data_IF_625922956294
#
_entry.id   IF_625922956294
#
_cell.length_a   1.000
_cell.length_b   1.000
_cell.length_c   1.000
_cell.angle_alpha   90.00
_cell.angle_beta   90.00
_cell.angle_gamma   90.00
#
_symmetry.space_group_name_H-M   'P 1'
#
loop_
_entity.id
_entity.type
_entity.pdbx_description
1 polymer ?
#
# COMPACT_ATOMS: atom_id res chain seq x y z
N UNK A 1 -15.51 -12.35 0.30
CA UNK A 1 -16.74 -11.55 0.90
C UNK A 1 -16.80 -9.80 0.01
N UNK A 2 -18.03 -9.54 -0.70
CA UNK A 2 -18.17 -8.44 -1.29
C UNK A 2 -18.31 -6.73 0.22
N UNK A 3 -18.75 -7.37 1.29
CA UNK A 3 -18.99 -6.58 2.40
C UNK A 3 -18.06 -6.23 3.17
N UNK A 4 -16.92 -7.31 3.40
CA UNK A 4 -16.10 -7.12 4.70
C UNK A 4 -16.31 -6.74 5.69
N UNK A 5 -17.56 -6.95 6.74
CA UNK A 5 -17.87 -5.98 7.57
C UNK A 5 -16.91 -7.07 9.16
N UNK A 6 -16.13 -7.83 8.29
CA UNK A 6 -15.54 -9.07 9.48
C UNK A 6 -16.44 -9.94 10.04
N UNK A 7 -16.25 -10.51 11.17
CA UNK A 7 -17.01 -11.72 11.36
C UNK A 7 -17.72 -11.62 12.27
N UNK A 8 -17.31 -10.58 13.34
CA UNK A 8 -18.69 -9.67 13.82
C UNK A 8 -18.79 -8.21 13.92
N UNK A 9 -20.08 -7.99 12.86
CA UNK A 9 -20.32 -6.60 12.61
C UNK A 9 -21.09 -5.99 13.48
N UNK A 10 -21.13 -4.63 13.79
CA UNK A 10 -21.61 -4.19 14.49
C UNK A 10 -22.89 -4.28 14.10
N UNK A 11 -23.74 -3.36 14.46
CA UNK A 11 -25.08 -2.84 14.17
C UNK A 11 -25.26 -1.69 13.43
N UNK A 12 -24.58 -0.53 14.14
CA UNK A 12 -24.41 0.36 13.63
C UNK A 12 -23.40 0.12 12.03
N UNK A 13 -22.87 -1.01 11.85
CA UNK A 13 -21.94 -1.16 10.63
C UNK A 13 -22.85 -1.65 9.94
N UNK A 14 -24.13 -2.65 10.03
CA UNK A 14 -24.74 -3.32 9.15
C UNK A 14 -26.08 -2.03 8.48
N UNK A 15 -26.43 -1.48 9.91
CA UNK A 15 -27.34 0.00 9.55
C UNK A 15 -26.60 0.70 8.57
N UNK A 16 -25.73 1.48 8.65
CA UNK A 16 -24.71 2.05 7.46
C UNK A 16 -24.53 1.54 6.23
N UNK A 17 -24.89 0.56 5.90
CA UNK A 17 -24.78 0.07 4.54
C UNK A 17 -26.45 -0.61 4.07
N UNK A 18 -26.81 -0.79 5.20
CA UNK A 18 -28.55 -0.72 4.72
C UNK A 18 -29.25 0.24 4.27
N UNK A 19 -28.64 1.62 4.87
CA UNK A 19 -28.88 2.93 4.22
C UNK A 19 -27.87 3.38 2.99
N UNK A 20 -27.03 2.61 3.19
CA UNK A 20 -26.14 3.29 1.44
C UNK A 20 -26.94 2.15 0.48
N UNK A 21 -27.52 1.31 0.84
CA UNK A 21 -27.96 0.77 -0.18
C UNK A 21 -29.48 1.13 -0.89
N UNK A 22 -30.18 1.56 0.15
CA UNK A 22 -31.76 2.51 0.26
C UNK A 22 -31.46 3.58 -0.65
N UNK A 23 -30.41 4.05 -0.33
CA UNK A 23 -30.44 5.27 -1.35
C UNK A 23 -29.77 4.81 -2.46
N UNK A 24 -29.02 3.78 -2.70
CA UNK A 24 -28.47 3.72 -4.05
C UNK A 24 -29.76 3.35 -4.58
N UNK A 25 -30.43 2.12 -4.35
CA UNK A 25 -32.26 2.05 -4.71
C UNK A 25 -33.09 3.15 -5.08
N UNK A 26 -33.21 3.88 -4.25
CA UNK A 26 -34.13 5.41 -4.28
C UNK A 26 -33.45 6.33 -5.33
N UNK A 27 -32.00 5.86 -6.23
CA UNK A 27 -31.48 6.79 -6.54
C UNK A 27 -31.69 6.07 -8.59
N UNK A 28 -31.97 5.25 -8.52
CA UNK A 28 -32.37 4.19 -9.52
C UNK A 28 -33.62 4.14 -10.36
N UNK A 29 -34.10 4.59 -9.23
CA UNK A 29 -35.71 3.89 -9.43
C UNK A 29 -36.90 4.70 -9.23
N UNK A 30 -37.99 5.32 -9.49
CA UNK A 30 -38.99 6.25 -9.85
C UNK A 30 -39.54 5.70 -8.89
N UNK A 31 -40.02 4.50 -7.96
CA UNK A 31 -40.74 4.19 -6.86
C UNK A 31 -39.36 3.88 -5.78
N UNK A 32 -39.60 5.27 -4.73
CA UNK A 32 -38.88 5.94 -3.72
C UNK A 32 -39.52 4.86 -2.54
N UNK A 33 -38.67 4.34 -1.54
CA UNK A 33 -39.07 3.46 -0.38
C UNK A 33 -38.66 4.76 0.74
N UNK A 34 -39.77 4.56 1.57
CA UNK A 34 -39.66 5.79 2.78
C UNK A 34 -38.91 4.53 3.36
N UNK A 35 -38.18 5.87 4.19
CA UNK A 35 -37.26 5.33 5.39
C UNK A 35 -38.21 4.88 6.77
N UNK A 36 -39.28 5.46 6.84
CA UNK A 36 -40.04 5.27 8.09
C UNK A 36 -41.13 3.85 7.27
N UNK A 37 -40.71 3.21 6.06
CA UNK A 37 -41.67 1.91 6.03
C UNK A 37 -40.80 1.05 5.86
N UNK A 38 -39.40 1.01 6.09
CA UNK A 38 -38.50 0.06 6.59
C UNK A 38 -38.50 -0.73 8.00
N UNK A 39 -38.55 -1.61 8.08
CA UNK A 39 -38.10 -2.69 9.55
C UNK A 39 -36.55 -2.80 9.31
N UNK A 40 -35.72 -1.88 10.03
CA UNK A 40 -34.55 -1.69 10.16
C UNK A 40 -34.05 -2.82 10.84
N UNK A 41 -34.60 -3.28 12.13
CA UNK A 41 -34.28 -4.10 13.18
C UNK A 41 -34.28 -5.57 12.26
N UNK A 42 -35.51 -5.69 11.71
CA UNK A 42 -35.61 -7.16 11.00
C UNK A 42 -34.49 -7.47 9.65
N UNK A 43 -34.31 -5.98 8.89
CA UNK A 43 -33.23 -5.89 7.97
C UNK A 43 -31.34 -6.18 9.13
N UNK A 44 -31.41 -5.67 9.77
CA UNK A 44 -30.15 -6.08 10.46
C UNK A 44 -30.09 -7.38 10.71
N UNK A 45 -30.98 -7.76 11.28
CA UNK A 45 -31.08 -9.18 11.83
C UNK A 45 -30.38 -10.05 10.54
N UNK A 46 -31.70 -10.04 9.38
CA UNK A 46 -31.46 -11.11 8.07
C UNK A 46 -30.32 -10.98 7.70
N UNK A 47 -29.44 -9.53 7.76
CA UNK A 47 -28.26 -9.23 6.81
C UNK A 47 -26.75 -10.09 7.79
N UNK A 48 -27.04 -9.76 8.96
CA UNK A 48 -26.33 -10.76 10.06
C UNK A 48 -26.37 -11.90 9.64
N UNK A 49 -27.37 -12.38 9.86
CA UNK A 49 -27.12 -13.66 9.45
C UNK A 49 -26.37 -14.34 8.29
N UNK A 50 -27.22 -13.76 7.31
CA UNK A 50 -26.43 -13.76 6.11
C UNK A 50 -24.50 -13.67 5.95
N UNK A 51 -24.57 -12.71 6.42
CA UNK A 51 -23.13 -12.57 6.68
C UNK A 51 -22.15 -13.54 7.27
N UNK A 52 -22.87 -13.94 8.73
CA UNK A 52 -22.13 -14.88 9.62
C UNK A 52 -22.18 -16.34 8.50
N UNK A 53 -22.63 -16.20 7.65
CA UNK A 53 -23.48 -18.03 7.24
C UNK A 53 -21.98 -17.77 5.92
N UNK A 54 -22.17 -17.14 5.15
CA UNK A 54 -20.70 -16.33 4.23
C UNK A 54 -19.37 -16.73 4.92
N UNK A 55 -19.41 -16.13 6.33
CA UNK A 55 -17.80 -16.05 7.06
C UNK A 55 -17.54 -17.27 7.23
N UNK A 56 -18.67 -18.06 7.40
CA UNK A 56 -18.15 -19.71 7.95
C UNK A 56 -17.62 -20.48 6.77
N UNK A 57 -18.00 -20.35 6.07
CA UNK A 57 -17.88 -20.81 4.07
C UNK A 57 -16.69 -20.74 3.96
N UNK A 58 -15.79 -18.81 3.85
CA UNK A 58 -14.70 -18.20 3.51
C UNK A 58 -13.36 -18.66 4.21
N UNK A 59 -13.59 -19.36 5.65
CA UNK A 59 -12.43 -19.54 6.68
C UNK A 59 -11.27 -20.09 6.39
N UNK A 60 -11.52 -21.04 4.78
CA UNK A 60 -10.83 -21.88 4.29
C UNK A 60 -9.36 -21.74 3.45
N UNK A 61 -9.44 -19.85 3.26
CA UNK A 61 -8.22 -19.38 2.20
C UNK A 61 -7.31 -18.52 2.91
N UNK A 62 -6.56 -18.31 3.02
CA UNK A 62 -5.18 -17.84 3.94
C UNK A 62 -4.84 -16.92 2.55
N UNK A 63 -6.00 -16.52 2.10
CA UNK A 63 -5.29 -15.21 0.68
C UNK A 63 -4.25 -14.22 0.97
N UNK A 64 -3.08 -14.58 0.25
CA UNK A 64 -2.36 -14.19 0.35
C UNK A 64 -2.13 -12.53 -0.31
N UNK A 65 -3.21 -11.62 -0.33
CA UNK A 65 -3.65 -10.65 -0.93
C UNK A 65 -3.23 -9.36 -0.14
N UNK A 66 -2.45 -8.16 -1.08
CA UNK A 66 -2.11 -7.34 -1.04
C UNK A 66 -2.74 -5.73 -1.49
N UNK A 67 -2.71 -4.91 -0.75
CA UNK A 67 -3.85 -4.00 -1.20
C UNK A 67 -2.59 -2.53 -1.13
N UNK A 68 -3.07 -2.30 -2.66
CA UNK A 68 -2.04 -0.74 -2.83
C UNK A 68 -2.87 0.35 -3.05
N UNK A 69 -2.03 1.19 -2.24
CA UNK A 69 -3.31 2.82 -1.91
C UNK A 69 -2.44 3.77 -2.72
N UNK A 70 -3.54 3.89 -3.69
CA UNK A 70 -3.22 5.68 -4.06
C UNK A 70 -3.81 6.78 -4.05
N UNK A 71 -3.17 7.60 -3.33
CA UNK A 71 -3.68 8.76 -2.14
C UNK A 71 -3.41 9.88 -3.02
N UNK A 72 -4.35 10.62 -2.64
CA UNK A 72 -4.27 12.24 -3.00
C UNK A 72 -3.46 12.95 -1.80
N UNK A 73 -2.22 13.57 -2.23
CA UNK A 73 -1.43 14.64 -2.27
C UNK A 73 -1.76 15.02 -0.22
N UNK A 74 -3.32 15.42 -0.44
CA UNK A 74 -3.60 16.20 1.51
C UNK A 74 -4.04 15.13 2.08
N UNK A 75 -4.11 13.78 1.85
CA UNK A 75 -4.85 12.66 2.40
C UNK A 75 -3.29 11.71 2.89
N UNK A 76 -2.14 11.63 2.39
CA UNK A 76 -0.88 11.30 2.44
C UNK A 76 -0.34 10.78 3.46
N UNK A 77 -0.18 12.40 4.59
CA UNK A 77 -0.09 12.29 5.46
C UNK A 77 -0.44 11.88 7.15
N UNK A 78 -1.77 10.72 6.20
CA UNK A 78 -2.76 10.51 7.25
C UNK A 78 -2.20 8.91 7.50
N UNK A 79 -1.90 8.28 8.29
CA UNK A 79 -1.46 6.40 8.72
C UNK A 79 -2.58 5.60 8.26
N UNK A 80 -2.96 5.61 7.06
CA UNK A 80 -3.99 5.02 6.61
C UNK A 80 -3.99 3.04 6.81
N UNK A 81 -2.70 2.74 6.64
CA UNK A 81 -2.10 1.59 7.21
C UNK A 81 -2.29 0.82 8.68
N UNK A 82 -2.03 2.17 9.56
CA UNK A 82 -2.71 1.74 10.93
C UNK A 82 -3.67 2.24 11.53
N UNK A 83 -4.83 1.90 10.06
CA UNK A 83 -6.40 1.79 10.94
C UNK A 83 -7.01 0.43 11.02
N UNK A 84 -7.75 0.31 12.22
CA UNK A 84 -8.37 -1.05 12.47
C UNK A 84 -8.20 -2.14 11.36
N UNK A 85 -8.79 -1.98 10.32
CA UNK A 85 -9.50 -2.66 8.88
C UNK A 85 -8.40 -2.72 7.75
N UNK A 86 -7.15 -2.27 8.29
CA UNK A 86 -6.08 -2.42 7.08
C UNK A 86 -4.31 -2.84 8.05
N UNK A 87 -4.00 -3.24 9.56
CA UNK A 87 -3.36 -2.99 10.31
C UNK A 87 -3.18 -4.29 10.33
N UNK A 88 -3.60 -5.32 9.79
CA UNK A 88 -3.71 -6.84 9.82
C UNK A 88 -3.51 -6.69 7.97
N UNK A 89 -3.45 -6.36 7.45
CA UNK A 89 -2.81 -6.58 5.64
C UNK A 89 -1.83 -6.48 5.36
N UNK A 90 -1.59 -6.85 4.49
CA UNK A 90 -0.17 -6.39 3.70
C UNK A 90 -0.13 -5.46 2.73
N UNK A 91 0.00 -4.02 2.97
CA UNK A 91 -0.28 -2.75 2.12
C UNK A 91 0.70 -1.75 2.30
N UNK A 92 0.80 -1.54 0.95
CA UNK A 92 1.79 -0.21 0.19
C UNK A 92 1.18 1.10 -0.85
N UNK A 93 2.02 2.00 -0.28
CA UNK A 93 1.66 3.18 -1.26
C UNK A 93 2.38 3.27 -2.60
N UNK A 94 1.35 3.71 -3.74
CA UNK A 94 1.71 4.19 -4.88
C UNK A 94 1.45 5.26 -5.26
N UNK A 95 1.96 6.18 -6.01
CA UNK A 95 1.99 7.39 -6.52
C UNK A 95 0.96 7.38 -6.74
N UNK A 96 0.94 6.40 -8.58
CA UNK A 96 -0.60 6.09 -9.90
C UNK A 96 -0.49 4.94 -10.07
N UNK A 97 -1.41 5.31 -10.78
CA UNK A 97 -1.53 3.52 -11.56
C UNK A 97 -0.79 3.62 -13.08
N UNK A 98 -0.27 4.42 -12.93
CA UNK A 98 0.92 4.27 -14.94
C UNK A 98 2.28 3.83 -13.93
N UNK A 99 2.44 4.06 -12.67
CA UNK A 99 3.71 3.52 -12.09
C UNK A 99 3.59 2.43 -11.64
N UNK A 100 1.90 1.92 -11.18
CA UNK A 100 2.42 0.47 -11.01
C UNK A 100 1.59 -0.26 -12.07
N UNK A 101 1.63 0.09 -13.60
CA UNK A 101 1.41 -0.80 -14.81
C UNK A 101 2.96 -0.89 -14.71
N UNK A 102 3.64 -0.20 -14.92
CA UNK A 102 5.31 0.18 -15.51
C UNK A 102 6.30 -0.59 -14.77
N UNK A 103 5.65 -0.79 -13.01
CA UNK A 103 6.30 -1.62 -12.31
C UNK A 103 5.54 -3.62 -13.12
N UNK A 104 4.65 -3.12 -12.95
CA UNK A 104 3.75 -4.94 -13.61
C UNK A 104 4.81 -5.38 -14.85
N UNK A 105 4.82 -4.31 -16.03
CA UNK A 105 5.40 -4.68 -17.25
C UNK A 105 7.31 -4.43 -17.04
N UNK A 106 7.97 -3.96 -16.30
CA UNK A 106 9.25 -4.46 -15.93
C UNK A 106 8.98 -6.08 -15.44
N UNK A 107 8.46 -6.32 -14.26
CA UNK A 107 8.34 -7.49 -13.16
C UNK A 107 8.14 -8.76 -14.68
N UNK A 108 7.55 -8.32 -15.47
CA UNK A 108 6.84 -9.97 -16.65
C UNK A 108 8.12 -9.63 -17.63
N UNK A 109 8.90 -8.37 -18.00
CA UNK A 109 9.82 -8.33 -19.27
C UNK A 109 11.12 -9.57 -17.96
N UNK A 110 11.85 -9.22 -17.07
CA UNK A 110 12.23 -9.41 -16.08
C UNK A 110 12.17 -11.24 -15.91
N UNK A 111 11.07 -11.54 -16.56
CA UNK A 111 10.50 -13.27 -15.79
C UNK A 111 10.71 -13.67 -17.36
N UNK A 112 10.28 -12.77 -18.01
CA UNK A 112 10.31 -13.44 -19.60
C UNK A 112 11.93 -13.87 -20.11
N UNK A 113 12.92 -13.07 -19.50
CA UNK A 113 14.29 -13.41 -19.45
C UNK A 113 14.72 -14.26 -18.84
N UNK A 114 14.61 -14.68 -17.80
CA UNK A 114 14.68 -15.72 -16.88
C UNK A 114 14.01 -17.30 -17.30
N UNK A 115 14.42 -17.71 -18.06
CA UNK A 115 13.73 -19.21 -18.41
C UNK A 115 13.99 -20.08 -17.24
N UNK A 116 12.78 -20.41 -17.15
CA UNK A 116 12.08 -21.57 -15.77
C UNK A 116 12.75 -21.44 -14.15
N UNK A 117 12.09 -20.18 -13.13
CA UNK A 117 11.80 -20.85 -12.45
C UNK A 117 10.25 -20.27 -11.50
N UNK A 118 9.06 -20.68 -11.60
CA UNK A 118 7.78 -21.05 -10.76
C UNK A 118 7.77 -19.97 -9.95
N UNK A 119 8.67 -18.94 -9.42
CA UNK A 119 8.69 -18.06 -7.98
C UNK A 119 8.48 -16.91 -9.07
N UNK A 120 7.00 -16.35 -8.78
CA UNK A 120 6.74 -15.14 -8.86
C UNK A 120 6.98 -13.64 -8.14
N UNK A 121 7.98 -14.13 -7.17
CA UNK A 121 8.41 -13.41 -6.31
C UNK A 121 10.05 -12.35 -6.50
N UNK A 122 10.00 -11.43 -6.64
CA UNK A 122 11.36 -10.63 -6.59
C UNK A 122 12.25 -10.92 -5.66
N UNK A 123 13.31 -11.61 -6.69
CA UNK A 123 14.47 -12.37 -5.19
C UNK A 123 15.45 -11.31 -4.86
N UNK A 124 15.64 -10.49 -3.94
CA UNK A 124 16.68 -9.45 -3.66
C UNK A 124 17.68 -10.67 -3.32
N UNK A 125 18.73 -10.04 -4.49
CA UNK A 125 20.32 -11.01 -3.54
C UNK A 125 20.84 -9.96 -2.66
N UNK A 126 21.11 -10.74 -1.68
CA UNK A 126 21.53 -10.36 0.02
C UNK A 126 22.80 -9.85 0.00
N UNK A 127 23.95 -10.09 -0.88
CA UNK A 127 25.07 -10.33 -1.57
C UNK A 127 25.30 -8.98 -2.39
N UNK A 128 24.22 -8.33 -2.62
CA UNK A 128 24.67 -6.84 -4.14
C UNK A 128 23.62 -6.42 -2.93
N UNK A 129 23.46 -5.70 -1.39
CA UNK A 129 22.89 -5.09 -0.54
C UNK A 129 23.90 -3.92 0.22
N UNK A 130 23.75 -2.78 -0.59
CA UNK A 130 24.19 -1.60 0.36
C UNK A 130 23.58 -0.87 1.80
N UNK A 131 24.26 -0.54 2.36
CA UNK A 131 23.93 0.08 3.52
C UNK A 131 24.45 0.97 4.11
N UNK A 132 23.94 1.76 4.95
CA UNK A 132 24.11 3.22 5.66
C UNK A 132 24.14 3.25 6.69
N UNK A 133 24.75 2.55 7.83
CA UNK A 133 24.53 1.98 8.98
C UNK A 133 25.56 2.35 10.34
N UNK A 134 24.94 2.82 11.43
CA UNK A 134 25.82 3.45 12.65
C UNK A 134 25.18 2.51 13.73
N UNK A 135 25.64 1.13 14.04
CA UNK A 135 26.91 0.24 13.28
C UNK A 135 26.92 -1.24 12.94
N UNK A 136 27.07 -1.71 12.19
CA UNK A 136 27.94 -3.01 12.46
C UNK A 136 27.95 -4.00 10.87
N UNK A 137 27.74 -3.45 10.15
CA UNK A 137 27.92 -4.50 9.16
C UNK A 137 28.65 -3.38 7.52
N UNK A 138 28.89 -3.94 6.86
CA UNK A 138 29.84 -3.62 5.53
C UNK A 138 29.07 -2.36 5.01
N UNK A 139 29.50 -1.34 5.15
CA UNK A 139 29.25 0.25 4.25
C UNK A 139 29.66 1.07 5.08
N UNK A 140 29.23 2.49 4.72
CA UNK A 140 29.60 3.46 5.28
C UNK A 140 28.66 3.87 6.49
N UNK A 141 30.51 3.49 7.48
CA UNK A 141 29.92 3.54 8.74
C UNK A 141 30.42 4.36 9.71
N UNK A 142 30.20 5.55 10.55
CA UNK A 142 30.11 6.58 11.41
C UNK A 142 30.75 7.64 10.82
N UNK A 143 30.31 7.55 9.21
CA UNK A 143 30.72 8.91 8.42
C UNK A 143 29.78 9.53 7.90
N UNK A 144 28.94 10.71 8.01
CA UNK A 144 28.48 10.76 6.39
C UNK A 144 28.65 10.50 5.14
N UNK A 145 28.01 10.01 4.45
CA UNK A 145 28.67 9.50 3.13
C UNK A 145 28.57 10.31 2.08
N UNK A 146 29.41 10.09 1.03
CA UNK A 146 29.90 11.15 -0.32
C UNK A 146 28.82 10.74 -1.09
N UNK A 147 27.88 11.66 -2.14
CA UNK A 147 26.92 11.80 -2.71
C UNK A 147 27.31 10.76 -4.05
N UNK A 148 28.90 10.62 -4.09
CA UNK A 148 28.81 9.41 -4.98
C UNK A 148 28.81 8.14 -4.66
N UNK A 149 29.02 7.73 -3.29
CA UNK A 149 28.76 6.32 -2.52
C UNK A 149 27.58 6.48 -2.58
N UNK A 150 26.50 7.49 -2.21
CA UNK A 150 24.80 7.09 -2.48
C UNK A 150 24.38 6.65 -4.20
N UNK A 151 24.89 7.76 -4.89
CA UNK A 151 24.64 7.36 -5.83
C UNK A 151 25.42 5.80 -6.56
N UNK A 152 26.00 5.06 -6.58
CA UNK A 152 26.83 4.05 -6.80
C UNK A 152 26.02 3.30 -6.10
N UNK A 153 25.48 3.01 -4.77
CA UNK A 153 24.61 2.37 -3.90
C UNK A 153 23.51 2.07 -4.29
N UNK A 154 22.58 3.31 -4.80
CA UNK A 154 21.19 3.13 -5.34
C UNK A 154 21.78 2.28 -6.81
N UNK A 155 22.53 2.83 -8.04
CA UNK A 155 22.26 2.34 -9.16
C UNK A 155 22.79 0.74 -9.16
N UNK A 156 23.74 0.37 -8.17
CA UNK A 156 24.39 -1.11 -9.09
C UNK A 156 24.15 -2.56 -7.70
N UNK A 157 23.30 -1.74 -6.89
CA UNK A 157 23.03 -2.97 -5.72
C UNK A 157 21.67 -2.52 -6.03
N UNK A 158 21.09 -4.22 -5.44
CA UNK A 158 19.39 -4.84 -5.64
C UNK A 158 19.02 -4.37 -4.11
N UNK A 159 19.48 -3.89 -2.90
CA UNK A 159 18.82 -3.29 -1.80
C UNK A 159 19.65 -2.23 -1.21
N UNK A 160 19.39 -1.05 -0.60
CA UNK A 160 20.22 0.18 -0.08
C UNK A 160 19.12 0.46 1.23
N UNK A 161 20.21 0.53 2.37
CA UNK A 161 19.59 0.83 3.46
C UNK A 161 19.94 2.03 3.92
N UNK A 162 19.18 2.96 4.50
CA UNK A 162 19.82 4.24 4.64
C UNK A 162 19.23 4.83 5.97
N UNK A 163 20.04 4.57 6.91
CA UNK A 163 19.81 5.18 8.77
C UNK A 163 20.02 6.54 8.63
N UNK A 164 19.34 7.65 8.50
CA UNK A 164 20.38 9.12 9.25
C UNK A 164 19.26 9.85 8.86
N UNK A 165 19.97 11.17 9.51
CA UNK A 165 18.92 12.83 10.06
C UNK A 165 18.75 13.39 8.93
N UNK A 166 19.71 13.09 7.94
CA UNK A 166 19.62 14.26 6.78
C UNK A 166 19.97 13.50 5.38
N UNK A 167 19.71 14.17 4.37
CA UNK A 167 19.98 13.67 2.78
C UNK A 167 20.98 14.30 2.54
N UNK A 168 22.40 13.86 1.98
CA UNK A 168 23.32 13.70 1.36
C UNK A 168 23.56 13.08 -0.38
N UNK A 169 22.50 13.04 -0.97
CA UNK A 169 22.05 13.10 -2.55
C UNK A 169 20.60 13.86 -2.61
N UNK A 170 21.38 14.76 -4.18
CA UNK A 170 20.36 15.89 -4.52
C UNK A 170 19.25 14.89 -5.26
N UNK A 171 18.00 15.18 -5.15
CA UNK A 171 16.74 14.39 -5.46
C UNK A 171 16.70 14.55 -7.30
N UNK A 172 17.63 15.54 -7.96
CA UNK A 172 18.01 15.76 -9.63
C UNK A 172 18.95 14.66 -9.87
N UNK A 173 19.80 13.99 -8.92
CA UNK A 173 20.54 13.36 -9.22
C UNK A 173 20.27 11.56 -9.34
N UNK A 174 19.24 11.63 -8.12
CA UNK A 174 18.13 10.13 -8.09
C UNK A 174 17.47 10.44 -9.20
N UNK A 175 16.70 10.99 -10.30
CA UNK A 175 16.13 11.21 -11.09
C UNK A 175 16.60 10.55 -12.54
N UNK A 176 18.28 10.73 -12.49
CA UNK A 176 18.86 10.93 -13.52
C UNK A 176 19.93 9.24 -13.32
N UNK A 177 18.74 8.86 -12.37
CA UNK A 177 19.15 7.16 -12.56
C UNK A 177 18.73 6.42 -13.41
N UNK A 178 18.68 5.35 -14.31
CA UNK A 178 17.88 4.42 -15.09
C UNK A 178 17.54 3.16 -14.15
N UNK A 179 18.00 3.60 -13.26
CA UNK A 179 17.02 1.82 -12.17
C UNK A 179 18.00 2.55 -10.69
N UNK A 180 17.32 2.10 -9.88
CA UNK A 180 17.55 2.28 -8.15
C UNK A 180 17.04 0.75 -7.14
N UNK A 181 18.05 0.70 -6.32
CA UNK A 181 17.80 -0.19 -6.00
C UNK A 181 16.62 0.11 -4.80
N UNK A 182 15.99 -1.60 -4.18
CA UNK A 182 15.16 -1.57 -3.27
C UNK A 182 15.52 -0.20 -2.26
N UNK A 183 15.05 0.32 -1.49
CA UNK A 183 15.12 1.04 -0.79
C UNK A 183 14.36 1.74 0.55
N UNK A 184 15.24 1.14 2.04
CA UNK A 184 14.67 1.21 2.93
C UNK A 184 15.27 2.86 3.73
N UNK A 185 14.48 3.58 3.77
CA UNK A 185 14.78 4.75 4.56
C UNK A 185 14.48 4.69 5.98
N UNK A 186 15.40 4.73 6.97
CA UNK A 186 15.30 4.72 8.61
C UNK A 186 15.60 6.48 8.84
N UNK A 187 14.44 7.21 8.83
CA UNK A 187 14.87 8.80 9.56
C UNK A 187 13.56 9.37 9.96
N UNK A 188 13.67 10.35 10.78
CA UNK A 188 12.59 11.25 11.64
C UNK A 188 12.45 12.13 9.82
N UNK A 189 10.87 12.01 9.64
CA UNK A 189 10.16 12.65 8.61
C UNK A 189 10.81 12.39 7.11
N UNK A 190 11.67 10.77 7.48
CA UNK A 190 11.97 10.28 5.58
C UNK A 190 10.93 9.96 5.14
N UNK A 191 9.26 9.68 5.18
CA UNK A 191 8.19 9.92 4.36
C UNK A 191 7.45 10.95 4.83
N UNK A 192 8.11 12.24 4.89
CA UNK A 192 7.07 13.46 5.31
C UNK A 192 7.27 14.56 3.96
N UNK A 193 6.09 14.39 3.44
CA UNK A 193 5.88 15.55 2.67
C UNK A 193 6.16 17.06 2.84
N UNK A 194 6.67 17.59 2.22
CA UNK A 194 6.44 19.12 2.37
C UNK A 194 5.77 19.50 1.43
N UNK A 195 4.66 20.35 1.39
CA UNK A 195 3.24 20.72 0.89
C UNK A 195 4.19 21.59 -0.41
N UNK A 196 4.19 21.35 -1.33
CA UNK A 196 4.51 22.12 -2.63
C UNK A 196 3.87 22.84 -3.55
N UNK A 197 2.43 23.71 -2.70
CA UNK A 197 1.67 24.13 -3.08
C UNK A 197 0.91 23.29 -4.36
N UNK A 198 -0.21 24.22 -5.43
CA UNK A 198 -1.25 22.98 -5.98
C UNK A 198 -0.24 22.82 -7.38
N UNK A 199 0.59 23.57 -7.47
CA UNK A 199 1.33 22.64 -8.69
C UNK A 199 2.39 21.95 -8.46
N UNK A 200 2.46 20.80 -7.72
CA UNK A 200 3.56 19.89 -7.43
C UNK A 200 3.76 19.32 -8.58
N UNK A 201 4.56 19.24 -9.73
CA UNK A 201 4.65 18.32 -10.44
C UNK A 201 5.64 17.15 -10.02
N UNK A 202 4.87 15.76 -10.21
CA UNK A 202 5.62 14.67 -9.98
C UNK A 202 6.96 14.90 -10.29
#
# INVERSE_FOLDING_TARGET
SLLRLGAYPKDEDIEDVLYFLVDAYNKYNDEQIGYDEIDWDKLTIDVRQIISGINFVDSSQTDDQHVILILDKNVQMLPWESLPCLRSQAVSRLPSLSFLRDRIMFMNHINNQQCESNISNYVIDQRKAFYVLNPRWDGVISRPPFEQECKNGLANNDLYMYVLQQQYIRSHRIRALDRCAVTLLFGCSSGHLCDGGEFDPS
#
